data_IF_286565561113
#
_entry.id   IF_286565561113
#
_cell.length_a   1.000
_cell.length_b   1.000
_cell.length_c   1.000
_cell.angle_alpha   90.00
_cell.angle_beta   90.00
_cell.angle_gamma   90.00
#
_symmetry.space_group_name_H-M   'P 1'
#
loop_
_entity.id
_entity.type
_entity.pdbx_description
1 polymer ?
#
# COMPACT_ATOMS: atom_id res chain seq x y z
N UNK A 1 -0.64 12.25 31.33
CA UNK A 1 -0.39 12.47 29.76
C UNK A 1 1.32 13.71 30.14
N UNK A 2 2.38 13.02 29.23
CA UNK A 2 3.67 12.78 29.31
C UNK A 2 3.84 14.52 28.53
N UNK A 3 4.74 14.96 29.38
CA UNK A 3 4.46 16.79 28.82
C UNK A 3 5.02 16.92 27.45
N UNK A 4 5.61 15.87 27.02
CA UNK A 4 6.38 15.95 25.54
C UNK A 4 4.89 15.62 24.49
N UNK A 5 4.15 14.91 25.13
CA UNK A 5 3.25 14.52 24.21
C UNK A 5 2.05 15.26 24.33
N UNK A 6 2.06 16.18 25.21
CA UNK A 6 0.86 17.62 25.29
C UNK A 6 1.30 18.48 24.67
N UNK A 7 2.62 18.52 23.95
CA UNK A 7 3.31 19.75 23.44
C UNK A 7 3.17 19.44 21.85
N UNK A 8 2.98 17.58 21.80
CA UNK A 8 3.19 17.20 20.21
C UNK A 8 2.08 17.52 19.63
N UNK A 9 0.83 16.95 20.44
CA UNK A 9 -0.56 17.50 20.09
C UNK A 9 -1.09 18.82 20.07
N UNK A 10 -0.54 19.92 20.97
CA UNK A 10 -0.77 21.17 20.75
C UNK A 10 -0.45 21.71 19.19
N UNK A 11 0.92 21.03 19.05
CA UNK A 11 1.86 21.68 17.50
C UNK A 11 0.66 20.63 16.20
N UNK A 12 0.76 19.08 16.81
CA UNK A 12 -0.43 18.99 15.81
C UNK A 12 -1.84 19.42 15.03
N UNK A 13 -2.41 19.61 16.22
CA UNK A 13 -3.63 19.79 16.61
C UNK A 13 -4.31 20.75 15.29
N UNK A 14 -4.00 22.13 15.10
CA UNK A 14 -3.83 23.06 14.53
C UNK A 14 -3.61 23.00 12.57
N UNK A 15 -2.80 22.11 12.26
CA UNK A 15 -2.49 21.89 10.93
C UNK A 15 -3.51 20.39 11.22
N UNK A 16 -3.86 19.83 11.65
CA UNK A 16 -4.31 18.41 11.74
C UNK A 16 -6.10 18.71 11.34
N UNK A 17 -6.23 20.18 12.56
CA UNK A 17 -7.62 20.68 11.90
C UNK A 17 -8.27 21.05 10.73
N UNK A 18 -6.60 22.10 10.38
CA UNK A 18 -7.50 22.56 8.67
C UNK A 18 -7.42 21.40 7.44
N UNK A 19 -6.13 20.38 7.50
CA UNK A 19 -6.59 19.37 6.92
C UNK A 19 -7.96 18.11 6.80
N UNK A 20 -8.23 18.92 8.21
CA UNK A 20 -9.48 18.10 8.12
C UNK A 20 -10.97 19.21 7.50
N UNK A 21 -10.66 20.16 7.52
CA UNK A 21 -11.47 21.03 6.50
C UNK A 21 -11.46 21.71 5.51
N UNK A 22 -10.36 22.74 5.34
CA UNK A 22 -10.26 22.98 3.44
C UNK A 22 -8.67 23.19 3.70
N UNK A 23 -8.15 21.97 2.42
CA UNK A 23 -6.56 21.65 3.00
C UNK A 23 -6.33 22.14 1.61
N UNK A 24 -4.94 22.82 1.93
CA UNK A 24 -3.84 23.62 1.32
C UNK A 24 -2.67 22.15 1.05
N UNK A 25 -1.61 22.32 -0.08
CA UNK A 25 -0.34 21.19 0.09
C UNK A 25 0.43 22.03 1.34
N UNK A 26 0.72 23.35 1.28
CA UNK A 26 1.23 23.64 2.24
C UNK A 26 1.05 23.38 3.52
N UNK A 27 -0.20 23.18 3.70
CA UNK A 27 -0.64 22.63 5.30
C UNK A 27 -0.08 20.83 5.37
N UNK A 28 -0.21 19.93 4.11
CA UNK A 28 0.35 18.85 4.36
C UNK A 28 2.20 18.90 4.44
N UNK A 29 2.26 19.81 3.58
CA UNK A 29 3.94 20.08 3.96
C UNK A 29 4.26 20.43 5.44
N UNK A 30 3.53 21.56 6.17
CA UNK A 30 4.12 21.92 7.37
C UNK A 30 3.61 20.58 8.31
N UNK A 31 2.59 19.75 8.41
CA UNK A 31 2.39 18.68 8.77
C UNK A 31 3.36 17.78 8.53
N UNK A 32 3.90 17.50 7.86
CA UNK A 32 4.91 16.44 7.56
C UNK A 32 6.21 17.11 8.20
N UNK A 33 6.36 18.36 8.28
CA UNK A 33 7.39 19.06 9.02
C UNK A 33 7.73 19.00 10.10
N UNK A 34 6.43 18.82 10.49
CA UNK A 34 6.14 18.88 12.40
C UNK A 34 6.70 17.28 12.58
N UNK A 35 5.88 16.45 12.09
CA UNK A 35 6.18 14.90 12.05
C UNK A 35 7.37 14.51 12.20
N UNK A 36 7.78 14.75 11.16
CA UNK A 36 9.47 14.87 11.35
C UNK A 36 10.45 15.29 12.09
N UNK A 37 10.45 16.33 13.25
CA UNK A 37 10.46 17.01 14.30
C UNK A 37 10.26 16.61 15.39
N UNK A 38 8.87 15.70 15.37
CA UNK A 38 8.34 14.76 16.91
C UNK A 38 9.77 13.80 16.97
N UNK A 39 9.75 13.70 18.22
CA UNK A 39 10.17 12.36 18.49
C UNK A 39 8.93 11.03 18.22
N UNK A 40 9.44 9.36 18.10
CA UNK A 40 9.15 8.69 17.73
C UNK A 40 7.87 8.05 18.58
N UNK A 41 8.21 8.07 20.12
CA UNK A 41 7.39 7.84 20.75
C UNK A 41 5.63 8.93 20.48
N UNK A 42 6.34 10.00 20.64
CA UNK A 42 5.02 11.06 20.44
C UNK A 42 4.38 10.63 19.55
N UNK A 43 4.94 10.66 17.87
CA UNK A 43 4.36 10.10 16.55
C UNK A 43 3.15 8.66 16.97
N UNK A 44 3.91 7.74 18.06
CA UNK A 44 2.94 6.50 18.13
C UNK A 44 1.97 6.90 18.48
N UNK A 45 2.45 7.67 19.70
CA UNK A 45 0.75 8.09 20.55
C UNK A 45 -0.25 8.51 19.98
N UNK A 46 0.11 9.53 18.88
CA UNK A 46 -0.61 10.24 18.00
C UNK A 46 -0.97 9.86 16.94
N UNK A 47 -0.53 8.84 16.63
CA UNK A 47 -0.59 8.53 15.04
C UNK A 47 -1.75 8.50 14.69
N UNK A 48 -3.08 7.45 15.16
CA UNK A 48 -4.11 7.83 15.01
C UNK A 48 -4.94 8.86 15.17
N UNK A 49 -4.53 9.53 15.76
CA UNK A 49 -5.38 11.26 15.68
C UNK A 49 -4.73 11.63 14.57
N UNK A 50 -3.47 11.73 13.44
CA UNK A 50 -2.78 12.19 12.50
C UNK A 50 -3.25 11.44 11.66
N UNK A 51 -3.54 10.09 11.37
CA UNK A 51 -4.20 9.57 10.11
C UNK A 51 -5.43 9.70 10.20
N UNK A 52 -6.40 10.36 11.32
CA UNK A 52 -7.77 10.27 10.93
C UNK A 52 -8.15 11.59 9.98
N UNK A 53 -7.49 12.88 10.16
CA UNK A 53 -7.51 13.56 9.40
C UNK A 53 -7.39 14.06 7.58
N UNK A 54 -6.26 13.10 7.41
CA UNK A 54 -5.39 12.54 6.58
C UNK A 54 -6.53 11.46 5.29
N UNK A 55 -7.19 10.41 6.44
CA UNK A 55 -8.04 9.39 5.79
C UNK A 55 -9.19 10.38 5.36
N UNK A 56 -9.42 11.29 5.99
CA UNK A 56 -10.60 12.16 5.55
C UNK A 56 -10.50 13.04 4.17
N UNK A 57 -9.09 13.39 3.95
CA UNK A 57 -8.93 14.05 2.68
C UNK A 57 -8.80 13.30 1.99
N UNK A 58 -8.07 11.70 1.86
CA UNK A 58 -7.87 11.18 0.67
C UNK A 58 -9.42 10.71 0.10
N UNK A 59 -10.89 10.68 1.42
CA UNK A 59 -12.19 10.67 0.71
C UNK A 59 -12.86 11.77 -0.40
N UNK A 60 -11.80 12.82 -0.26
CA UNK A 60 -12.40 14.45 -1.18
C UNK A 60 -11.22 14.36 -2.37
N UNK A 61 -12.31 15.09 -3.38
CA UNK A 61 -12.01 15.38 -4.67
C UNK A 61 -11.00 16.24 -4.40
N UNK A 62 -10.11 16.62 -4.74
CA UNK A 62 -8.62 17.47 -3.99
C UNK A 62 -7.33 17.14 -5.92
N UNK A 63 -6.34 17.66 -5.32
CA UNK A 63 -5.95 18.23 -6.42
C UNK A 63 -4.79 16.86 -6.43
N UNK A 64 -4.30 16.23 -7.51
CA UNK A 64 -3.31 14.89 -7.39
C UNK A 64 -2.15 15.04 -6.86
N UNK A 65 -1.77 16.68 -6.97
CA UNK A 65 -0.63 16.84 -6.28
C UNK A 65 -0.37 16.54 -4.28
N UNK A 66 -1.92 17.08 -3.91
CA UNK A 66 -2.26 17.09 -2.43
C UNK A 66 -2.45 15.75 -2.18
N UNK A 67 -3.07 15.11 -2.71
CA UNK A 67 -2.93 13.49 -2.60
C UNK A 67 -1.70 13.03 -2.24
N UNK A 68 -0.72 12.98 -3.57
CA UNK A 68 0.64 12.39 -3.20
C UNK A 68 0.78 12.62 -2.16
N UNK A 69 1.38 13.93 -1.60
CA UNK A 69 2.01 14.27 -0.56
C UNK A 69 0.64 13.71 1.05
N UNK A 70 -0.41 13.67 1.05
CA UNK A 70 -1.01 12.84 1.87
C UNK A 70 -0.39 11.74 1.67
N UNK A 71 -0.42 10.74 0.70
CA UNK A 71 -0.20 9.60 0.61
C UNK A 71 1.11 9.32 1.73
N UNK A 72 2.04 10.25 0.56
CA UNK A 72 3.71 9.89 1.09
C UNK A 72 4.13 10.27 2.85
N UNK A 73 2.72 11.34 3.13
CA UNK A 73 2.52 11.39 4.67
C UNK A 73 1.97 10.24 5.54
N UNK A 74 1.06 9.81 4.94
CA UNK A 74 0.30 8.21 5.57
C UNK A 74 1.85 7.08 5.60
N UNK A 75 2.28 7.20 4.41
CA UNK A 75 3.18 5.80 3.81
C UNK A 75 4.33 6.44 5.41
N UNK A 76 4.34 7.25 5.73
CA UNK A 76 5.77 7.54 6.88
C UNK A 76 5.12 7.39 8.04
N UNK A 77 4.16 7.44 8.49
CA UNK A 77 3.24 7.41 9.52
C UNK A 77 2.97 5.63 9.94
N UNK A 78 2.92 5.27 8.69
CA UNK A 78 2.54 3.54 9.15
C UNK A 78 4.02 2.74 9.08
N UNK A 79 4.99 3.47 8.98
CA UNK A 79 6.49 2.82 9.46
C UNK A 79 6.59 3.42 10.68
N UNK A 80 6.06 4.15 11.35
CA UNK A 80 6.24 4.62 12.61
C UNK A 80 5.66 3.52 14.08
N UNK A 81 5.16 2.44 13.62
CA UNK A 81 4.81 1.40 14.36
C UNK A 81 3.63 0.06 13.47
N UNK A 82 3.31 -0.90 13.97
CA UNK A 82 2.31 -1.79 13.74
C UNK A 82 0.85 -1.03 13.82
N UNK A 83 0.12 -1.85 12.42
CA UNK A 83 -1.39 -1.28 12.08
C UNK A 83 -2.02 -2.55 12.82
N UNK A 84 -2.28 -2.59 14.29
CA UNK A 84 -2.90 -3.87 14.85
C UNK A 84 -4.41 -4.32 14.97
N UNK A 85 -5.09 -3.04 14.11
CA UNK A 85 -6.36 -3.63 13.67
C UNK A 85 -6.83 -3.57 12.56
N UNK A 86 -7.97 -4.91 11.97
CA UNK A 86 -8.11 -5.10 10.40
C UNK A 86 -8.94 -3.41 10.20
N UNK A 87 -10.13 -3.47 10.77
CA UNK A 87 -10.81 -2.46 10.58
C UNK A 87 -9.98 -0.62 9.85
N UNK A 88 -8.80 0.05 10.72
CA UNK A 88 -7.92 0.28 10.59
C UNK A 88 -7.32 0.30 8.81
N UNK A 89 -6.82 -1.28 8.89
CA UNK A 89 -5.89 -1.43 7.77
C UNK A 89 -6.59 -1.01 6.40
N UNK A 90 -8.02 -1.92 6.30
CA UNK A 90 -8.86 -2.41 5.66
C UNK A 90 -9.49 -0.92 5.01
N UNK A 91 -9.29 0.00 5.72
CA UNK A 91 -10.04 1.46 5.19
C UNK A 91 -8.91 1.94 4.38
N UNK A 92 -7.42 1.95 4.85
CA UNK A 92 -6.31 2.27 3.82
C UNK A 92 -6.25 1.60 2.90
N UNK A 93 -6.68 0.40 2.51
CA UNK A 93 -6.07 -0.40 1.50
C UNK A 93 -6.96 -0.56 0.20
N UNK A 94 -8.32 -0.68 0.95
CA UNK A 94 -9.28 -0.36 0.02
C UNK A 94 -9.32 1.29 -1.12
N UNK A 95 -9.35 2.07 -0.19
CA UNK A 95 -9.08 3.73 -0.61
C UNK A 95 -7.74 3.72 -1.60
N UNK A 96 -6.35 2.91 -1.24
CA UNK A 96 -5.18 3.13 -2.25
C UNK A 96 -5.74 2.39 -3.47
N UNK A 97 -6.26 1.19 -3.33
CA UNK A 97 -6.47 0.27 -4.41
C UNK A 97 -7.92 0.94 -5.28
N UNK A 98 -8.76 1.28 -4.59
CA UNK A 98 -9.52 2.39 -5.36
C UNK A 98 -9.25 3.52 -6.53
N UNK A 99 -7.59 3.89 -5.87
CA UNK A 99 -7.02 5.03 -6.93
C UNK A 99 -6.32 4.77 -8.06
N UNK A 100 -6.32 3.17 -8.13
CA UNK A 100 -5.51 2.37 -8.63
C UNK A 100 -6.42 2.19 -10.07
N UNK A 101 -7.67 2.14 -9.60
CA UNK A 101 -8.99 1.81 -10.40
C UNK A 101 -9.26 2.93 -11.55
N UNK A 102 -9.48 2.30 -12.67
CA UNK A 102 -10.28 3.80 -13.87
C UNK A 102 -11.87 3.30 -13.51
N UNK A 103 -12.79 4.78 -13.12
CA UNK A 103 -13.87 4.23 -12.60
C UNK A 103 -15.23 4.45 -13.94
N UNK A 104 -14.89 4.48 -15.17
CA UNK A 104 -15.25 4.56 -16.21
C UNK A 104 -15.07 3.20 -16.83
N UNK A 105 -13.85 2.56 -16.96
CA UNK A 105 -13.97 0.95 -17.32
C UNK A 105 -12.50 0.29 -16.76
N UNK A 106 -13.03 -0.17 -15.77
CA UNK A 106 -11.83 -1.51 -14.84
C UNK A 106 -10.80 -2.09 -15.62
N UNK A 107 -11.14 -2.59 -17.20
CA UNK A 107 -10.04 -2.47 -18.19
C UNK A 107 -8.92 -1.77 -18.42
N UNK A 108 -9.42 -0.35 -18.59
CA UNK A 108 -8.51 0.56 -18.41
C UNK A 108 -7.70 0.53 -17.29
N UNK A 109 -6.34 1.08 -17.58
CA UNK A 109 -5.43 2.01 -16.61
C UNK A 109 -5.78 3.17 -16.11
N UNK A 110 -6.07 3.37 -15.14
CA UNK A 110 -6.50 4.85 -14.25
C UNK A 110 -5.29 5.98 -15.01
N UNK A 111 -5.96 6.99 -15.50
CA UNK A 111 -5.13 8.02 -16.26
C UNK A 111 -4.81 9.16 -14.96
N UNK A 112 -3.94 8.44 -14.59
CA UNK A 112 -2.74 9.57 -13.28
C UNK A 112 -1.97 9.25 -13.87
N UNK A 113 -0.78 10.29 -12.83
CA UNK A 113 1.17 10.53 -12.96
C UNK A 113 1.18 9.55 -12.60
N UNK A 114 2.70 8.75 -13.21
CA UNK A 114 3.31 7.86 -12.64
C UNK A 114 3.70 8.19 -11.03
N UNK A 115 3.76 9.58 -11.11
CA UNK A 115 4.49 9.67 -9.72
C UNK A 115 3.43 9.10 -8.75
N UNK A 116 1.97 9.39 -8.95
CA UNK A 116 0.84 8.71 -8.45
C UNK A 116 0.65 7.52 -8.08
N UNK A 117 0.70 6.69 -8.81
CA UNK A 117 1.04 5.36 -9.09
C UNK A 117 1.98 5.26 -7.97
N UNK A 118 2.90 5.14 -8.58
CA UNK A 118 3.78 5.07 -7.37
C UNK A 118 3.97 5.29 -5.83
N UNK A 119 3.16 6.86 -5.09
CA UNK A 119 3.35 6.98 -4.16
C UNK A 119 2.49 6.07 -3.53
N UNK A 120 1.07 5.82 -4.26
CA UNK A 120 -0.13 4.82 -3.50
C UNK A 120 0.63 3.12 -3.37
N UNK A 121 1.61 2.90 -4.76
CA UNK A 121 1.62 1.22 -4.60
C UNK A 121 3.45 1.61 -3.26
N UNK A 122 4.00 2.75 -3.03
CA UNK A 122 4.47 2.65 -1.70
C UNK A 122 3.96 2.37 -0.24
N UNK A 123 2.76 3.47 -0.41
CA UNK A 123 1.74 3.60 0.71
C UNK A 123 1.41 2.18 0.64
N UNK A 124 1.05 1.17 -0.12
CA UNK A 124 0.14 0.15 -0.24
C UNK A 124 1.47 -0.85 0.75
N UNK A 125 2.42 -0.76 0.15
CA UNK A 125 3.76 -1.62 0.73
C UNK A 125 3.62 -1.21 2.01
N UNK A 126 3.47 -0.48 2.33
CA UNK A 126 4.08 0.52 4.04
C UNK A 126 3.27 -0.01 4.86
N UNK A 127 1.87 -0.04 4.64
CA UNK A 127 0.93 -0.58 5.13
C UNK A 127 0.87 -1.77 5.33
N UNK A 128 1.04 -2.57 4.50
CA UNK A 128 1.06 -4.29 4.73
C UNK A 128 2.25 -4.58 5.66
N UNK A 129 3.48 -4.16 4.97
CA UNK A 129 4.82 -4.29 5.97
C UNK A 129 4.43 -4.04 6.95
N UNK A 130 4.12 -3.18 7.58
CA UNK A 130 4.13 -2.60 8.81
C UNK A 130 2.57 -3.16 9.67
N UNK A 131 2.18 -4.07 9.00
CA UNK A 131 0.80 -4.55 10.25
C UNK A 131 1.20 -5.94 10.96
N UNK A 132 0.67 -5.68 11.78
CA UNK A 132 0.47 -7.16 12.70
C UNK A 132 0.11 -8.21 12.33
N UNK A 133 0.57 -9.59 11.92
CA UNK A 133 0.03 -10.59 11.34
C UNK A 133 -1.26 -10.92 11.79
N UNK A 134 -2.24 -10.92 12.58
CA UNK A 134 -3.26 -10.85 12.97
C UNK A 134 -3.96 -10.09 11.97
N UNK A 135 -3.82 -9.08 11.65
CA UNK A 135 -4.05 -8.12 10.59
C UNK A 135 -3.97 -8.47 8.79
N UNK A 136 -2.94 -9.07 9.22
CA UNK A 136 -2.51 -9.73 7.64
C UNK A 136 -2.94 -10.67 7.29
N UNK A 137 -3.22 -11.97 8.71
CA UNK A 137 -3.98 -13.18 8.17
C UNK A 137 -5.51 -12.59 8.14
N UNK A 138 -6.66 -11.62 8.74
CA UNK A 138 -7.53 -11.45 7.65
C UNK A 138 -7.79 -10.80 6.45
N UNK A 139 -6.46 -10.07 6.27
CA UNK A 139 -6.66 -9.66 4.53
C UNK A 139 -6.57 -10.84 3.47
N UNK A 140 -6.13 -12.14 4.07
CA UNK A 140 -6.34 -13.45 3.12
C UNK A 140 -7.31 -14.60 4.00
N UNK A 141 -8.64 -13.52 4.53
CA UNK A 141 -9.86 -13.95 5.48
C UNK A 141 -10.96 -14.16 3.56
N UNK A 142 -11.44 -15.42 3.59
CA UNK A 142 -12.69 -15.58 2.55
C UNK A 142 -13.40 -14.25 2.52
N UNK A 143 -14.09 -13.89 3.79
CA UNK A 143 -14.44 -12.28 3.95
C UNK A 143 -13.91 -11.03 3.08
N UNK A 144 -12.89 -10.90 2.58
CA UNK A 144 -12.38 -10.09 2.66
C UNK A 144 -11.29 -10.16 0.83
N UNK A 145 -11.58 -11.69 0.33
CA UNK A 145 -11.00 -12.16 -0.98
C UNK A 145 -11.88 -11.09 -1.79
N UNK A 146 -13.07 -10.92 -2.47
CA UNK A 146 -12.76 -9.68 -3.42
C UNK A 146 -11.97 -8.42 -3.47
N UNK A 147 -11.92 -7.98 -2.35
CA UNK A 147 -11.67 -7.04 -2.38
C UNK A 147 -9.60 -6.85 -2.57
N UNK A 148 -9.17 -8.10 -1.61
CA UNK A 148 -7.52 -8.44 -2.80
C UNK A 148 -7.65 -8.83 -4.11
N UNK A 149 -8.57 -9.16 -4.36
CA UNK A 149 -8.82 -9.75 -5.56
C UNK A 149 -8.62 -8.81 -6.48
N UNK A 150 -9.39 -7.97 -5.97
CA UNK A 150 -9.37 -6.25 -7.01
C UNK A 150 -8.41 -5.76 -7.03
N UNK A 151 -7.41 -5.68 -5.52
CA UNK A 151 -6.16 -4.94 -5.95
C UNK A 151 -5.37 -5.26 -6.52
N UNK A 152 -5.32 -6.87 -6.62
CA UNK A 152 -4.47 -7.99 -7.62
C UNK A 152 -4.77 -7.41 -8.76
N UNK A 153 -5.72 -7.74 -9.63
CA UNK A 153 -6.03 -6.90 -10.37
C UNK A 153 -5.86 -5.55 -11.16
N UNK A 154 -5.91 -4.65 -9.91
CA UNK A 154 -5.41 -3.48 -10.57
C UNK A 154 -3.78 -3.20 -10.87
N UNK A 155 -3.52 -4.31 -9.70
CA UNK A 155 -1.61 -4.14 -10.12
C UNK A 155 -1.26 -4.47 -11.24
N UNK A 156 -2.08 -5.79 -11.63
CA UNK A 156 -1.48 -6.80 -12.78
C UNK A 156 -2.03 -6.10 -13.98
N UNK A 157 -3.17 -4.99 -13.92
CA UNK A 157 -3.44 -4.10 -15.14
C UNK A 157 -2.49 -3.28 -15.27
N UNK A 158 -2.03 -2.92 -14.14
CA UNK A 158 -1.14 -1.52 -14.45
C UNK A 158 0.36 -1.94 -14.81
N UNK A 159 0.49 -3.35 -14.13
CA UNK A 159 2.08 -3.86 -14.86
C UNK A 159 2.15 -4.77 -15.97
N UNK A 160 0.91 -4.56 -16.91
CA UNK A 160 0.38 -5.21 -18.62
C UNK A 160 0.66 -3.59 -19.28
N UNK A 161 0.61 -2.51 -18.76
CA UNK A 161 0.09 -1.79 -19.73
C UNK A 161 1.54 0.12 -19.52
N UNK A 162 1.57 -0.31 -18.54
CA UNK A 162 2.84 0.95 -17.81
C UNK A 162 4.24 0.57 -18.29
N UNK A 163 4.97 1.36 -19.41
CA UNK A 163 6.29 1.34 -19.41
C UNK A 163 7.10 1.60 -18.61
N UNK A 164 7.04 2.37 -17.60
CA UNK A 164 8.44 3.14 -16.78
C UNK A 164 8.64 2.27 -15.85
N UNK A 165 10.10 2.02 -15.99
CA UNK A 165 11.06 0.82 -15.63
C UNK A 165 10.78 0.96 -13.99
N UNK A 166 10.57 2.28 -13.11
CA UNK A 166 10.83 2.64 -12.13
C UNK A 166 8.95 2.08 -11.68
N UNK A 167 7.89 2.74 -12.08
CA UNK A 167 6.87 2.19 -11.86
C UNK A 167 6.05 0.38 -12.22
N UNK A 168 6.90 0.08 -13.06
CA UNK A 168 6.97 -1.62 -12.83
C UNK A 168 7.49 -2.21 -11.86
N UNK A 169 8.38 -2.16 -11.75
CA UNK A 169 9.03 -2.30 -10.54
C UNK A 169 8.71 -2.15 -9.13
N UNK A 170 7.92 -0.89 -9.00
CA UNK A 170 7.37 -0.89 -7.38
C UNK A 170 5.83 -1.17 -7.35
N UNK A 171 5.36 -1.86 -8.80
CA UNK A 171 3.90 -2.65 -9.10
C UNK A 171 4.07 -4.04 -8.49
N UNK A 172 5.71 -3.93 -9.02
CA UNK A 172 6.03 -5.82 -8.67
C UNK A 172 6.48 -5.95 -7.71
N UNK A 173 7.00 -4.56 -6.10
CA UNK A 173 6.97 -4.55 -4.91
C UNK A 173 5.86 -5.03 -4.49
N UNK A 174 4.94 -4.17 -4.99
CA UNK A 174 3.30 -4.32 -4.22
C UNK A 174 2.95 -5.62 -4.52
N UNK A 175 2.74 -6.50 -5.33
CA UNK A 175 2.04 -7.43 -5.70
C UNK A 175 3.21 -8.42 -4.71
N UNK A 176 4.75 -8.06 -4.69
CA UNK A 176 5.51 -9.69 -3.97
C UNK A 176 5.05 -9.13 -2.41
N UNK A 177 4.40 -7.82 -1.84
CA UNK A 177 4.26 -7.75 -0.55
C UNK A 177 2.59 -8.70 -0.32
N UNK A 178 2.06 -8.80 -1.35
CA UNK A 178 0.22 -9.34 -1.28
C UNK A 178 0.42 -10.77 -1.47
N UNK A 179 1.89 -11.15 -1.87
CA UNK A 179 1.98 -12.57 -2.11
C UNK A 179 2.66 -13.21 -1.20
N UNK A 180 3.09 -12.42 0.03
CA UNK A 180 3.93 -12.73 1.01
C UNK A 180 5.63 -13.47 0.47
N UNK A 181 5.53 -12.61 -0.78
CA UNK A 181 7.02 -13.13 -0.91
C UNK A 181 8.15 -12.88 0.05
N UNK A 182 8.97 -13.51 0.55
CA UNK A 182 9.94 -13.27 1.68
C UNK A 182 11.21 -12.21 1.63
N UNK A 183 11.43 -11.49 0.32
CA UNK A 183 12.09 -10.73 0.26
C UNK A 183 11.39 -9.20 0.52
N UNK A 184 9.92 -8.84 0.20
CA UNK A 184 9.49 -8.30 0.29
C UNK A 184 8.56 -7.83 2.13
N UNK A 185 8.11 -9.22 2.13
CA UNK A 185 7.17 -8.91 3.41
C UNK A 185 8.21 -10.39 4.64
N UNK A 186 8.31 -10.33 5.83
CA UNK A 186 8.88 -11.78 6.26
C UNK A 186 7.16 -11.88 7.63
N UNK A 187 6.44 -13.30 7.00
CA UNK A 187 5.83 -13.68 7.49
C UNK A 187 5.85 -14.92 8.39
N UNK A 188 5.80 -15.25 9.56
CA UNK A 188 6.70 -16.42 10.32
C UNK A 188 5.21 -17.06 10.36
N UNK A 189 4.32 -17.08 11.15
CA UNK A 189 3.11 -17.33 11.19
C UNK A 189 2.49 -18.57 10.22
N UNK A 190 2.54 -19.67 10.15
CA UNK A 190 1.95 -20.96 9.47
C UNK A 190 0.18 -20.66 9.45
N UNK A 191 -0.58 -19.83 10.17
CA UNK A 191 -1.99 -19.85 9.79
C UNK A 191 -1.92 -18.67 8.98
N UNK A 192 -1.11 -17.84 8.82
CA UNK A 192 -1.30 -16.81 7.86
C UNK A 192 -0.72 -17.26 6.22
N UNK A 193 -0.25 -18.22 6.31
CA UNK A 193 0.69 -18.65 4.95
C UNK A 193 -0.83 -19.86 4.72
N UNK A 194 -0.98 -20.11 5.24
CA UNK A 194 -2.40 -21.05 5.30
C UNK A 194 -3.36 -20.25 4.51
N UNK A 195 -3.61 -19.43 5.04
CA UNK A 195 -4.87 -18.57 4.87
C UNK A 195 -4.45 -17.85 3.61
N UNK A 196 -3.58 -17.79 3.20
CA UNK A 196 -3.09 -16.84 2.02
C UNK A 196 -2.37 -17.93 0.92
N UNK A 197 -2.21 -19.50 1.11
CA UNK A 197 -1.88 -20.25 0.17
C UNK A 197 -3.26 -20.13 -0.49
N UNK A 198 -4.72 -20.30 0.71
CA UNK A 198 -6.10 -20.56 0.06
C UNK A 198 -6.34 -19.93 -0.73
N UNK A 199 -6.21 -18.49 -0.46
CA UNK A 199 -6.78 -17.37 -1.39
C UNK A 199 -5.91 -16.94 -2.52
N UNK A 200 -4.89 -17.32 -2.43
CA UNK A 200 -3.68 -16.49 -3.40
C UNK A 200 -3.93 -18.39 -4.18
N UNK A 201 -4.84 -19.30 -4.23
CA UNK A 201 -4.45 -20.30 -5.43
C UNK A 201 -5.63 -20.16 -6.15
N UNK A 202 -6.42 -19.15 -5.83
CA UNK A 202 -7.67 -18.34 -6.64
C UNK A 202 -7.07 -17.65 -7.77
N UNK A 203 -6.03 -16.71 -7.37
CA UNK A 203 -5.58 -15.98 -7.88
C UNK A 203 -4.58 -16.19 -9.14
N UNK A 204 -3.93 -17.39 -8.28
CA UNK A 204 -2.58 -17.83 -8.90
C UNK A 204 -2.67 -18.01 -10.47
N UNK A 205 -3.64 -18.04 -11.46
CA UNK A 205 -3.77 -18.27 -12.65
C UNK A 205 -3.60 -17.17 -13.45
N UNK A 206 -4.05 -15.85 -12.67
CA UNK A 206 -4.16 -14.40 -13.49
C UNK A 206 -2.75 -13.65 -12.72
N UNK A 207 -1.92 -13.92 -11.44
CA UNK A 207 -0.60 -13.53 -11.24
C UNK A 207 0.39 -14.39 -12.44
N UNK A 208 0.26 -15.33 -12.40
CA UNK A 208 0.97 -16.49 -12.98
C UNK A 208 1.16 -15.79 -14.52
N UNK A 209 0.25 -15.86 -15.63
CA UNK A 209 0.05 -15.53 -16.75
C UNK A 209 0.57 -13.97 -16.62
N UNK A 210 0.57 -12.95 -15.78
CA UNK A 210 1.06 -11.68 -16.22
C UNK A 210 2.59 -11.44 -15.76
N UNK A 211 3.39 -12.16 -14.73
CA UNK A 211 4.11 -12.35 -14.50
C UNK A 211 4.94 -13.00 -15.69
N UNK A 212 4.00 -14.37 -16.07
CA UNK A 212 5.07 -15.27 -17.31
C UNK A 212 5.24 -13.58 -18.10
N UNK A 213 4.09 -13.14 -18.66
CA UNK A 213 4.50 -12.16 -19.65
C UNK A 213 5.46 -10.90 -19.79
N UNK A 214 5.88 -10.79 -18.68
CA UNK A 214 7.23 -10.21 -18.03
C UNK A 214 8.18 -10.38 -17.88
N UNK A 215 8.14 -11.79 -17.87
CA UNK A 215 9.63 -12.81 -17.82
C UNK A 215 9.95 -13.19 -19.09
N UNK A 216 9.07 -13.94 -20.11
CA UNK A 216 8.88 -13.79 -21.42
C UNK A 216 9.05 -12.72 -22.24
N UNK A 217 9.06 -11.47 -22.01
CA UNK A 217 8.87 -10.49 -22.60
C UNK A 217 10.43 -9.87 -23.32
N UNK A 218 10.31 -8.80 -23.98
CA UNK A 218 11.35 -8.10 -24.21
C UNK A 218 12.30 -8.04 -23.54
N UNK A 219 14.07 -7.97 -23.81
CA UNK A 219 14.90 -7.91 -22.84
C UNK A 219 15.08 -6.07 -22.69
N UNK A 220 14.34 -5.07 -23.12
CA UNK A 220 14.05 -3.75 -23.05
C UNK A 220 13.38 -3.87 -21.90
N UNK A 221 12.67 -4.04 -21.20
CA UNK A 221 11.90 -3.94 -20.04
C UNK A 221 12.83 -3.86 -18.83
N UNK A 222 14.03 -4.16 -18.75
CA UNK A 222 15.12 -3.87 -17.82
C UNK A 222 15.25 -5.47 -16.99
N UNK A 223 16.38 -5.97 -16.63
CA UNK A 223 16.63 -7.30 -16.23
C UNK A 223 16.16 -7.20 -14.16
N UNK A 224 16.25 -6.22 -13.79
CA UNK A 224 15.46 -6.07 -12.27
C UNK A 224 14.59 -6.25 -12.49
N UNK A 225 13.32 -5.75 -13.87
CA UNK A 225 11.67 -6.25 -13.01
C UNK A 225 11.76 -7.34 -13.70
N UNK A 226 12.60 -8.22 -14.60
CA UNK A 226 12.17 -9.42 -15.00
C UNK A 226 12.62 -10.75 -13.54
N UNK A 227 13.98 -10.29 -12.89
CA UNK A 227 14.22 -10.79 -11.86
C UNK A 227 13.61 -11.09 -10.90
N UNK A 228 12.88 -9.69 -10.61
CA UNK A 228 11.81 -9.48 -9.42
C UNK A 228 10.48 -10.51 -10.04
N UNK A 229 10.46 -10.32 -10.85
CA UNK A 229 8.85 -11.24 -11.48
C UNK A 229 9.28 -12.71 -11.10
N UNK A 230 10.20 -13.11 -11.76
CA UNK A 230 10.24 -14.52 -11.28
C UNK A 230 10.93 -14.79 -10.03
N UNK A 231 11.22 -14.26 -8.85
CA UNK A 231 11.21 -14.34 -7.80
C UNK A 231 9.78 -14.25 -7.06
N UNK A 232 9.22 -13.58 -7.10
CA UNK A 232 7.83 -13.92 -6.79
C UNK A 232 6.96 -14.97 -7.63
N UNK A 233 6.65 -15.25 -8.76
CA UNK A 233 6.30 -16.17 -9.21
C UNK A 233 7.26 -17.31 -8.75
N UNK A 234 7.54 -17.92 -8.25
CA UNK A 234 8.93 -18.91 -7.86
C UNK A 234 8.20 -19.21 -6.38
N UNK A 235 8.41 -17.95 -5.64
CA UNK A 235 7.73 -18.42 -4.31
C UNK A 235 6.39 -18.34 -4.26
N UNK A 236 5.87 -17.42 -4.68
CA UNK A 236 3.77 -17.71 -4.96
C UNK A 236 3.68 -19.33 -5.58
N UNK A 237 4.02 -20.12 -6.21
CA UNK A 237 4.18 -21.30 -6.61
C UNK A 237 4.33 -22.42 -5.47
N UNK A 238 5.73 -21.43 -5.02
CA UNK A 238 5.46 -22.80 -3.42
C UNK A 238 4.72 -22.75 -2.06
N UNK A 239 4.47 -21.19 -2.20
CA UNK A 239 3.59 -20.70 -1.17
C UNK A 239 2.05 -21.95 -1.73
N UNK A 240 1.54 -21.49 -2.85
CA UNK A 240 0.17 -22.41 -3.27
C UNK A 240 0.22 -23.82 -3.57
N UNK A 241 1.49 -24.94 -3.85
CA UNK A 241 1.47 -25.66 -4.72
C UNK A 241 2.40 -26.51 -3.65
N UNK A 242 3.29 -25.88 -2.90
CA UNK A 242 4.55 -26.15 -1.60
C UNK A 242 3.86 -27.14 -1.08
N UNK A 243 2.69 -28.00 -0.91
CA UNK A 243 1.80 -28.77 0.28
C UNK A 243 1.85 -29.96 -0.46
#
# INVERSE_FOLDING_TARGET
MDVNISFAFASLKPVCYRIAEDCSIEDILELERIIKQLDDDCIRALRMYVLFPLKLLLCRKEKEAVIIKAIDVISYLFEKGPIGTFPVFSVFFLRLFEFLLNRDDIHLVINASEEFKISVCKCAISLVKNSDEEVINDLYQYSFRLDLAQAVFSLTNLLKNEKSKMLRKTILQTIGVLTLNSKYISIKSKVVKQSASTILAELLPGLSSVLMSVICGDIKQGEAVVRISLNILAELIVLVVGD
#
